data_IF_710640149603
#
_entry.id   IF_710640149603
#
_cell.length_a   1.000
_cell.length_b   1.000
_cell.length_c   1.000
_cell.angle_alpha   90.00
_cell.angle_beta   90.00
_cell.angle_gamma   90.00
#
_symmetry.space_group_name_H-M   'P 1'
#
loop_
_entity.id
_entity.type
_entity.pdbx_description
1 polymer ?
#
# COMPACT_ATOMS: atom_id res chain seq x y z
N UNK A 1 11.37 -8.44 -4.56
CA UNK A 1 11.24 -7.01 -6.02
C UNK A 1 10.42 -7.33 -6.63
N UNK A 2 10.08 -5.72 -7.03
CA UNK A 2 8.96 -5.51 -7.81
C UNK A 2 9.81 -4.74 -8.95
N UNK A 3 9.45 -5.37 -10.45
CA UNK A 3 9.89 -4.50 -11.66
C UNK A 3 8.56 -3.99 -12.49
N UNK A 4 8.60 -3.08 -12.77
CA UNK A 4 7.85 -2.41 -13.64
C UNK A 4 8.10 -1.92 -14.58
N UNK A 5 8.15 -2.05 -16.10
CA UNK A 5 8.78 -1.90 -17.47
C UNK A 5 7.44 -1.34 -18.58
N UNK A 6 7.77 -0.36 -18.86
CA UNK A 6 7.31 0.25 -20.04
C UNK A 6 5.56 0.55 -19.85
N UNK A 7 5.08 0.46 -18.97
CA UNK A 7 3.87 -0.02 -18.52
C UNK A 7 2.75 0.96 -18.85
N UNK A 8 1.98 0.88 -20.14
CA UNK A 8 0.72 1.70 -20.19
C UNK A 8 -0.16 0.68 -20.51
N UNK A 9 -1.42 1.91 -19.63
CA UNK A 9 -2.45 2.00 -19.13
C UNK A 9 -3.87 2.58 -19.34
N UNK A 10 -4.65 2.11 -20.01
CA UNK A 10 -5.97 3.09 -19.60
C UNK A 10 -7.23 2.65 -19.46
N UNK A 11 -8.35 3.24 -18.55
CA UNK A 11 -9.40 2.46 -18.43
C UNK A 11 -10.47 2.78 -20.11
N UNK A 12 -11.06 1.76 -20.49
CA UNK A 12 -11.39 1.95 -21.52
C UNK A 12 -11.05 2.63 -22.75
N UNK A 13 -11.91 3.26 -23.45
CA UNK A 13 -10.94 4.55 -24.64
C UNK A 13 -10.76 5.95 -23.74
N UNK A 14 -10.31 6.54 -22.68
CA UNK A 14 -10.26 7.74 -21.98
C UNK A 14 -8.48 7.25 -21.84
N UNK A 15 -8.33 8.31 -21.55
CA UNK A 15 -6.83 9.06 -22.27
C UNK A 15 -5.91 8.01 -20.86
N UNK A 16 -4.76 7.68 -21.34
CA UNK A 16 -4.05 6.74 -20.15
C UNK A 16 -3.32 7.39 -19.07
N UNK A 17 -3.68 6.69 -18.12
CA UNK A 17 -3.55 6.84 -16.55
C UNK A 17 -2.57 6.43 -16.14
N UNK A 18 -0.85 5.51 -16.98
CA UNK A 18 -0.15 5.39 -16.98
C UNK A 18 0.08 5.32 -18.31
N UNK A 19 1.68 5.59 -18.87
CA UNK A 19 1.95 5.89 -20.03
C UNK A 19 3.33 5.87 -20.15
N UNK A 20 3.80 4.92 -20.86
CA UNK A 20 5.95 3.93 -20.56
C UNK A 20 6.24 4.47 -19.26
N UNK A 21 5.41 3.85 -18.43
CA UNK A 21 5.87 4.03 -16.65
C UNK A 21 6.48 2.72 -16.28
N UNK A 22 7.93 3.50 -15.99
CA UNK A 22 8.75 2.26 -15.14
C UNK A 22 9.35 2.45 -13.95
N UNK A 23 9.22 1.72 -13.28
CA UNK A 23 9.55 1.89 -12.05
C UNK A 23 9.66 0.33 -11.03
N UNK A 24 10.60 0.37 -10.44
CA UNK A 24 11.26 -0.56 -9.06
C UNK A 24 10.84 -0.28 -7.64
N UNK A 25 10.12 -1.98 -7.22
CA UNK A 25 10.35 -1.20 -5.87
C UNK A 25 11.85 -2.26 -5.32
N UNK A 26 12.36 -2.07 -4.48
CA UNK A 26 13.54 -2.97 -3.57
C UNK A 26 12.46 -3.60 -2.15
N UNK A 27 13.42 -4.80 -1.91
CA UNK A 27 12.86 -5.62 -1.05
C UNK A 27 12.82 -4.77 -0.07
N UNK A 28 12.40 -5.34 1.65
CA UNK A 28 12.62 -4.59 2.71
C UNK A 28 12.71 -3.13 2.76
N UNK A 29 11.80 -2.56 2.33
CA UNK A 29 11.39 -0.90 2.53
C UNK A 29 10.07 -0.68 2.57
N UNK A 30 9.88 -0.01 3.29
CA UNK A 30 8.68 1.17 3.13
C UNK A 30 8.33 2.20 2.47
N UNK A 31 7.61 2.08 1.42
CA UNK A 31 7.63 2.92 0.38
C UNK A 31 6.19 3.88 0.60
N UNK A 32 6.62 4.96 0.23
CA UNK A 32 5.17 5.70 0.08
C UNK A 32 5.10 5.99 -1.47
N UNK A 33 4.07 5.95 -1.94
CA UNK A 33 3.66 6.15 -2.99
C UNK A 33 3.06 7.01 -3.35
N UNK A 34 3.32 8.37 -3.72
CA UNK A 34 2.89 10.16 -3.83
C UNK A 34 2.57 10.46 -4.67
N UNK A 35 1.17 11.07 -4.84
CA UNK A 35 0.36 11.72 -5.91
C UNK A 35 -0.96 12.16 -5.53
N UNK A 36 -1.52 13.13 -6.17
CA UNK A 36 -3.06 13.85 -6.13
C UNK A 36 -3.68 12.47 -6.43
N UNK A 37 -5.11 12.81 -6.26
CA UNK A 37 -6.28 11.87 -6.76
C UNK A 37 -5.99 11.80 -7.62
N UNK A 38 -6.21 11.00 -8.64
CA UNK A 38 -6.31 10.16 -9.57
C UNK A 38 -5.00 10.33 -10.69
N UNK A 39 -4.14 10.42 -10.29
CA UNK A 39 -3.02 10.12 -10.76
C UNK A 39 -2.43 8.69 -11.15
N UNK A 40 -3.26 7.82 -10.67
CA UNK A 40 -2.81 6.61 -11.08
C UNK A 40 -2.52 5.06 -9.88
N UNK A 41 -1.97 6.06 -8.63
CA UNK A 41 -1.81 5.39 -7.52
C UNK A 41 -2.63 3.83 -7.18
N UNK A 42 -3.35 4.21 -7.30
CA UNK A 42 -4.91 2.92 -6.96
C UNK A 42 -4.31 2.11 -8.39
N UNK A 43 -4.20 2.53 -9.65
CA UNK A 43 -4.33 1.52 -10.74
C UNK A 43 -2.70 0.80 -10.51
N UNK A 44 -1.64 1.37 -10.43
CA UNK A 44 -0.72 0.97 -10.43
C UNK A 44 -0.72 -0.44 -8.99
N UNK A 45 -0.98 -0.06 -8.11
CA UNK A 45 -1.21 -1.29 -7.24
C UNK A 45 -1.85 -2.29 -7.92
N UNK A 46 -3.43 -2.04 -8.28
CA UNK A 46 -4.20 -3.41 -9.02
C UNK A 46 -3.36 -3.94 -10.19
N UNK A 47 -2.66 -3.02 -10.42
CA UNK A 47 -1.80 -4.04 -11.97
C UNK A 47 -1.33 -4.70 -11.61
N UNK A 48 0.11 -4.42 -10.46
CA UNK A 48 0.92 -5.22 -9.33
C UNK A 48 0.41 -6.50 -8.97
N UNK A 49 -0.97 -6.59 -8.31
CA UNK A 49 -2.20 -7.36 -8.26
C UNK A 49 -2.42 -8.31 -9.06
N UNK A 50 -2.04 -7.83 -10.34
CA UNK A 50 -2.62 -8.86 -11.35
C UNK A 50 -4.66 -8.61 -11.33
N UNK A 51 -4.91 -7.39 -10.69
CA UNK A 51 -6.65 -7.03 -10.99
C UNK A 51 -6.89 -6.53 -11.67
N UNK A 52 -6.17 -5.64 -12.73
CA UNK A 52 -5.98 -5.09 -13.73
C UNK A 52 -4.84 -5.62 -14.63
N UNK A 53 -5.44 -5.40 -16.56
CA UNK A 53 -4.19 -5.74 -17.31
C UNK A 53 -3.68 -4.62 -18.43
N UNK A 54 -2.15 -4.56 -18.05
CA UNK A 54 -2.14 -3.60 -19.26
C UNK A 54 -1.95 -3.94 -20.76
N UNK A 55 -1.98 -3.59 -21.47
CA UNK A 55 -2.15 -3.39 -23.04
C UNK A 55 -0.74 -3.72 -23.40
N UNK A 56 0.30 -2.83 -22.78
CA UNK A 56 1.46 -2.90 -23.03
C UNK A 56 2.31 -2.83 -21.69
N UNK A 57 3.48 -2.73 -21.88
CA UNK A 57 4.85 -3.04 -20.93
C UNK A 57 4.78 -4.53 -19.57
N UNK A 58 5.30 -4.61 -18.68
CA UNK A 58 4.91 -5.80 -18.22
C UNK A 58 5.17 -5.15 -16.60
N UNK A 59 4.59 -6.24 -16.10
CA UNK A 59 4.82 -6.32 -14.21
C UNK A 59 5.87 -7.19 -13.65
N UNK A 60 6.21 -7.42 -13.04
CA UNK A 60 7.00 -8.68 -12.61
C UNK A 60 7.30 -8.73 -10.88
N UNK A 61 6.70 -9.67 -10.40
CA UNK A 61 7.13 -9.52 -8.99
C UNK A 61 8.29 -11.06 -8.54
N UNK A 62 9.08 -10.35 -8.03
CA UNK A 62 10.24 -11.75 -7.90
C UNK A 62 10.12 -12.64 -9.00
N UNK A 63 10.09 -12.03 -10.50
CA UNK A 63 10.65 -12.47 -11.40
C UNK A 63 9.17 -13.42 -11.99
N UNK A 64 8.30 -13.28 -11.54
CA UNK A 64 6.95 -14.01 -12.17
C UNK A 64 6.27 -12.59 -12.61
N UNK A 65 4.90 -13.29 -13.63
CA UNK A 65 4.13 -11.78 -13.52
C UNK A 65 2.84 -12.03 -13.06
N UNK A 66 2.72 -10.66 -12.40
CA UNK A 66 1.47 -10.38 -11.62
C UNK A 66 0.43 -10.55 -12.96
N UNK A 67 0.01 -10.44 -14.02
CA UNK A 67 -1.04 -10.77 -14.60
C UNK A 67 -1.50 -12.22 -14.88
N UNK A 68 -0.33 -13.02 -14.55
CA UNK A 68 -0.67 -14.71 -14.97
C UNK A 68 -1.63 -15.42 -13.70
N UNK A 69 -1.35 -14.22 -12.41
CA UNK A 69 -2.29 -14.57 -11.14
C UNK A 69 -1.86 -15.54 -10.37
N UNK A 70 -0.37 -16.34 -10.57
CA UNK A 70 -0.20 -17.33 -9.96
C UNK A 70 -0.63 -17.90 -8.79
N UNK A 71 -1.28 -18.85 -8.28
CA UNK A 71 -1.32 -18.88 -6.71
C UNK A 71 -0.47 -18.47 -5.61
N UNK A 72 1.03 -19.10 -6.18
CA UNK A 72 2.49 -19.18 -5.57
C UNK A 72 2.14 -17.56 -5.17
N UNK A 73 2.29 -16.76 -6.15
CA UNK A 73 2.74 -15.37 -6.13
C UNK A 73 1.25 -14.80 -5.21
N UNK A 74 0.30 -14.59 -5.24
CA UNK A 74 -0.81 -14.45 -4.98
C UNK A 74 -1.14 -14.69 -3.39
N UNK A 75 -0.14 -15.51 -2.88
CA UNK A 75 -0.27 -15.81 -1.71
C UNK A 75 0.91 -15.01 -0.69
N UNK A 76 2.28 -14.50 -1.63
CA UNK A 76 3.22 -13.48 -1.19
C UNK A 76 2.61 -12.11 -1.31
N UNK A 77 1.15 -11.59 -1.80
CA UNK A 77 0.78 -10.41 -1.94
C UNK A 77 -0.51 -10.21 -1.10
N UNK A 78 -0.82 -8.96 -0.28
CA UNK A 78 -1.75 -8.33 0.21
C UNK A 78 -2.13 -6.86 -0.35
N UNK A 79 -3.45 -6.89 -0.50
CA UNK A 79 -3.78 -5.76 -0.76
C UNK A 79 -5.09 -5.17 0.10
N UNK A 80 -4.96 -4.35 0.56
CA UNK A 80 -5.72 -2.95 1.77
C UNK A 80 -6.22 -2.08 0.79
N UNK A 81 -7.71 -2.52 0.01
CA UNK A 81 -7.98 -1.32 -0.84
C UNK A 81 -8.74 -0.26 0.25
N UNK A 82 -8.77 0.97 -0.38
CA UNK A 82 -9.66 2.06 0.22
C UNK A 82 -10.91 1.74 0.73
N UNK A 83 -11.31 1.53 -0.41
CA UNK A 83 -13.20 0.77 -0.27
C UNK A 83 -12.79 -0.32 -0.24
N UNK A 84 -13.60 -1.05 0.35
CA UNK A 84 -13.93 -2.21 1.45
C UNK A 84 -15.28 -2.75 1.84
N UNK A 85 -15.77 -4.06 1.46
CA UNK A 85 -17.02 -3.91 2.85
C UNK A 85 -16.43 -5.38 3.66
N UNK A 86 -16.68 -5.14 4.93
CA UNK A 86 -16.31 -6.56 5.55
C UNK A 86 -17.68 -7.12 6.12
N UNK A 87 -17.86 -8.58 6.25
CA UNK A 87 -19.05 -9.05 6.36
C UNK A 87 -19.71 -9.03 8.00
N UNK A 88 -21.36 -9.25 8.43
CA UNK A 88 -21.15 -9.06 9.45
C UNK A 88 -20.99 -10.40 10.25
N UNK A 89 -19.56 -10.62 10.64
CA UNK A 89 -19.27 -12.02 11.52
C UNK A 89 -18.05 -11.87 12.63
N UNK A 90 -17.89 -12.08 13.47
CA UNK A 90 -16.85 -12.30 14.59
C UNK A 90 -15.78 -12.58 13.85
N UNK A 91 -15.07 -11.26 14.40
CA UNK A 91 -13.34 -11.54 13.95
C UNK A 91 -13.01 -13.11 13.13
N UNK A 92 -13.03 -13.62 14.64
CA UNK A 92 -12.56 -14.84 14.92
C UNK A 92 -12.51 -15.74 13.52
N UNK A 93 -14.04 -15.78 12.89
CA UNK A 93 -14.65 -16.43 11.88
C UNK A 93 -14.29 -15.95 10.56
N UNK A 94 -13.60 -14.26 10.91
CA UNK A 94 -13.40 -14.16 9.16
C UNK A 94 -11.86 -14.40 9.02
N UNK A 95 -10.71 -13.97 10.24
CA UNK A 95 -9.60 -14.71 10.40
C UNK A 95 -9.41 -16.07 10.06
N UNK A 96 -10.40 -16.97 10.39
CA UNK A 96 -10.41 -17.97 10.52
C UNK A 96 -10.51 -18.19 8.70
N UNK A 97 -11.36 -17.66 7.93
CA UNK A 97 -11.86 -18.27 6.21
C UNK A 97 -10.41 -17.43 5.50
N UNK A 98 -10.12 -16.43 5.97
CA UNK A 98 -8.76 -15.84 5.34
C UNK A 98 -7.30 -16.93 5.56
N UNK A 99 -6.95 -16.66 6.73
CA UNK A 99 -5.66 -17.35 7.35
C UNK A 99 -5.43 -18.20 5.78
N UNK A 100 -6.13 -19.58 6.06
CA UNK A 100 -5.32 -20.29 5.04
C UNK A 100 -4.79 -19.85 3.55
N UNK A 101 -5.12 -18.93 2.92
CA UNK A 101 -4.57 -18.03 1.76
C UNK A 101 -3.51 -17.51 2.01
N UNK A 102 -2.54 -17.17 3.75
CA UNK A 102 -1.68 -16.86 3.99
C UNK A 102 -0.80 -17.67 4.61
N UNK A 103 0.08 -18.08 4.02
CA UNK A 103 0.80 -19.44 4.25
C UNK A 103 1.77 -18.79 5.83
N UNK A 104 1.78 -18.01 6.09
CA UNK A 104 2.74 -16.95 7.17
C UNK A 104 1.90 -15.92 7.61
N UNK A 105 0.46 -16.50 7.78
CA UNK A 105 -0.64 -15.48 8.74
C UNK A 105 0.05 -15.65 9.98
N UNK A 106 0.19 -14.53 10.87
CA UNK A 106 0.68 -14.35 12.37
C UNK A 106 -0.71 -14.38 13.30
N UNK A 107 -1.39 -14.56 13.62
CA UNK A 107 -2.07 -14.43 15.19
C UNK A 107 -0.90 -13.68 16.19
N UNK A 108 -0.11 -13.95 16.53
CA UNK A 108 0.53 -13.13 17.19
C UNK A 108 0.56 -11.75 16.94
N UNK A 109 1.42 -11.49 15.61
CA UNK A 109 1.32 -10.11 14.73
C UNK A 109 0.22 -9.60 14.94
N UNK A 110 -1.32 -9.90 14.85
CA UNK A 110 -2.73 -9.71 14.55
C UNK A 110 -2.75 -9.52 16.01
N UNK A 111 -2.56 -9.98 17.36
CA UNK A 111 -2.92 -9.33 18.39
C UNK A 111 -2.04 -8.12 18.66
N UNK A 112 -0.74 -8.30 18.17
CA UNK A 112 0.05 -7.01 18.43
C UNK A 112 -0.76 -5.84 17.38
N UNK A 113 -0.91 -5.40 16.66
CA UNK A 113 -1.98 -4.79 16.15
C UNK A 113 -2.62 -4.27 16.17
N UNK A 114 -3.48 -4.87 16.58
CA UNK A 114 -4.78 -5.03 17.35
C UNK A 114 -4.72 -4.27 18.98
N UNK A 115 -3.56 -4.26 19.64
CA UNK A 115 -3.26 -3.71 20.80
C UNK A 115 -2.68 -2.06 20.45
N UNK A 116 -1.95 -1.88 18.99
CA UNK A 116 -1.34 -1.35 18.61
C UNK A 116 -3.10 0.53 18.66
N UNK A 117 -3.73 -0.49 18.19
CA UNK A 117 -5.23 0.68 17.64
C UNK A 117 -6.29 0.41 19.31
N UNK A 118 -5.90 -0.03 19.91
CA UNK A 118 -6.61 -0.42 21.20
C UNK A 118 -7.99 -1.14 20.59
N UNK A 119 -7.51 -1.94 19.89
CA UNK A 119 -8.93 -2.84 19.53
C UNK A 119 -8.62 -4.22 20.40
N UNK A 120 -10.23 -4.81 20.57
CA UNK A 120 -10.34 -6.31 21.15
C UNK A 120 -10.52 -6.76 20.16
N UNK A 121 -9.96 -8.28 20.07
CA UNK A 121 -9.68 -9.49 19.26
C UNK A 121 -11.44 -10.31 19.09
N UNK A 122 -11.99 -10.22 20.57
CA UNK A 122 -13.41 -10.21 20.21
C UNK A 122 -14.47 -9.30 20.18
N UNK A 123 -14.59 -9.56 18.66
CA UNK A 123 -15.55 -8.25 18.03
C UNK A 123 -16.24 -8.74 17.05
N UNK A 124 -17.63 -8.42 17.09
CA UNK A 124 -18.27 -8.59 15.90
C UNK A 124 -18.12 -7.74 14.55
N UNK A 125 -17.55 -7.61 13.66
CA UNK A 125 -17.43 -6.76 12.19
C UNK A 125 -18.53 -6.02 12.41
N UNK A 126 -19.49 -6.17 11.78
CA UNK A 126 -20.82 -5.82 11.55
C UNK A 126 -21.36 -4.89 12.69
N UNK A 127 -21.19 -5.07 13.87
CA UNK A 127 -21.40 -4.36 14.85
C UNK A 127 -19.91 -2.80 15.04
N UNK A 128 -19.18 -2.83 14.15
CA UNK A 128 -18.17 -1.55 14.00
C UNK A 128 -18.35 -0.49 13.24
N UNK A 129 -18.19 0.90 13.85
CA UNK A 129 -17.33 1.59 13.11
C UNK A 129 -17.02 1.64 11.69
N UNK A 130 -16.97 2.77 10.79
CA UNK A 130 -16.00 2.32 9.59
C UNK A 130 -14.81 2.68 9.92
N UNK A 131 -14.43 3.68 10.91
CA UNK A 131 -12.58 3.87 11.87
C UNK A 131 -12.33 2.29 12.26
N UNK A 132 -13.49 1.72 12.83
CA UNK A 132 -12.91 0.48 13.95
C UNK A 132 -13.22 -0.57 13.05
N UNK A 133 -13.51 -0.42 11.85
CA UNK A 133 -13.57 -1.39 10.87
C UNK A 133 -11.93 -1.24 10.03
N UNK A 134 -11.76 -0.18 9.59
CA UNK A 134 -10.67 -0.05 8.98
C UNK A 134 -9.18 -0.29 9.66
N UNK A 135 -9.40 -0.35 11.32
CA UNK A 135 -8.39 -0.53 12.11
C UNK A 135 -8.35 -2.09 12.19
N UNK A 136 -9.04 -2.83 11.80
CA UNK A 136 -9.37 -4.16 12.20
C UNK A 136 -8.43 -4.83 10.76
N UNK A 137 -9.11 -4.20 10.11
CA UNK A 137 -8.92 -5.16 8.14
C UNK A 137 -7.49 -4.59 8.28
N UNK A 138 -6.77 -3.14 8.33
CA UNK A 138 -5.45 -3.54 8.67
C UNK A 138 -4.38 -3.69 9.19
N UNK A 139 -5.25 -4.46 10.34
CA UNK A 139 -4.66 -5.79 11.86
C UNK A 139 -4.64 -6.64 10.94
N UNK A 140 -5.58 -7.34 9.93
CA UNK A 140 -5.47 -8.14 8.87
C UNK A 140 -4.59 -8.71 8.05
N UNK A 141 -4.72 -7.26 7.30
CA UNK A 141 -3.45 -6.90 6.19
C UNK A 141 -2.22 -7.11 6.49
N UNK A 142 -1.54 -6.88 7.65
CA UNK A 142 -0.19 -6.71 8.32
C UNK A 142 0.08 -8.36 8.71
N UNK A 143 -1.21 -9.09 9.67
CA UNK A 143 -0.94 -10.21 10.27
C UNK A 143 -0.85 -10.69 8.82
N UNK A 144 -1.31 -10.99 7.92
CA UNK A 144 -0.93 -11.96 6.75
C UNK A 144 0.12 -12.13 6.53
N UNK A 145 1.13 -11.30 7.01
CA UNK A 145 2.84 -11.40 6.94
C UNK A 145 3.15 -11.63 5.77
N UNK A 146 2.97 -11.35 4.59
CA UNK A 146 2.73 -11.64 3.22
C UNK A 146 4.41 -10.52 3.02
N UNK A 147 5.30 -10.98 2.12
CA UNK A 147 6.55 -10.03 1.82
C UNK A 147 5.84 -9.13 1.34
N UNK A 148 5.03 -8.57 0.44
CA UNK A 148 4.74 -7.76 -0.27
C UNK A 148 2.94 -7.16 0.39
N UNK A 149 2.97 -6.14 0.76
CA UNK A 149 2.18 -5.34 1.47
C UNK A 149 1.80 -4.30 0.80
N UNK A 150 0.12 -3.60 0.04
CA UNK A 150 -0.36 -2.97 -0.68
C UNK A 150 -0.92 -2.08 0.21
N UNK A 151 -1.22 -0.77 0.40
CA UNK A 151 -2.13 -0.43 1.47
C UNK A 151 -2.65 1.01 0.55
N UNK A 152 -3.72 0.89 -0.39
CA UNK A 152 -4.55 2.19 -0.87
C UNK A 152 -5.56 2.85 -0.01
N UNK A 153 -4.94 4.04 0.34
CA UNK A 153 -5.08 5.15 1.16
C UNK A 153 -5.48 5.06 2.92
N UNK A 154 -4.64 3.96 3.33
CA UNK A 154 -5.23 3.25 4.70
C UNK A 154 -5.37 4.90 5.54
N UNK A 155 -4.86 5.57 5.63
CA UNK A 155 -5.19 6.55 6.77
C UNK A 155 -6.11 7.80 6.30
N UNK A 156 -6.80 7.41 5.13
CA UNK A 156 -8.07 7.97 4.80
C UNK A 156 -9.06 8.27 5.41
N UNK A 157 -9.70 9.23 6.32
CA UNK A 157 -11.00 9.21 7.45
C UNK A 157 -10.65 8.39 8.74
N UNK A 158 -9.19 8.43 8.90
CA UNK A 158 -8.76 8.65 10.60
C UNK A 158 -8.37 9.74 11.16
N UNK A 159 -9.12 9.61 12.23
CA UNK A 159 -8.41 11.04 13.60
C UNK A 159 -7.16 10.70 13.65
N UNK A 160 -6.41 11.84 13.97
CA UNK A 160 -5.10 12.14 14.66
C UNK A 160 -4.39 11.04 15.78
N UNK A 161 -5.50 10.43 16.16
CA UNK A 161 -4.90 9.44 17.66
C UNK A 161 -4.59 7.71 16.72
N UNK A 162 -6.26 7.48 15.65
CA UNK A 162 -5.28 6.87 14.60
C UNK A 162 -4.58 6.44 13.56
N UNK A 163 -4.13 7.59 13.23
CA UNK A 163 -2.75 7.94 12.36
C UNK A 163 -1.30 7.54 12.99
N UNK A 164 -1.77 7.97 14.26
CA UNK A 164 -0.68 7.61 14.83
C UNK A 164 -0.28 5.90 15.18
N UNK A 165 -1.53 5.47 15.87
CA UNK A 165 -1.60 3.95 16.19
C UNK A 165 -1.05 2.91 14.72
N UNK A 166 -1.27 3.47 14.01
CA UNK A 166 -1.28 3.19 12.34
C UNK A 166 0.11 3.31 11.96
N UNK A 167 0.87 4.08 11.94
CA UNK A 167 2.21 4.33 12.01
C UNK A 167 3.18 3.06 12.94
N UNK A 168 2.44 3.35 14.27
CA UNK A 168 3.08 2.15 15.14
C UNK A 168 2.72 0.80 14.87
N UNK A 169 1.87 0.39 14.42
CA UNK A 169 1.18 -0.92 13.37
C UNK A 169 2.23 -1.50 12.40
N UNK A 170 2.40 -0.55 11.34
CA UNK A 170 3.49 -0.79 10.67
C UNK A 170 4.94 -0.96 10.93
N UNK A 171 5.06 -0.23 11.94
CA UNK A 171 6.55 -0.42 12.58
C UNK A 171 6.89 -2.20 13.35
N UNK A 172 5.33 -2.21 14.40
CA UNK A 172 5.68 -3.23 14.68
C UNK A 172 5.53 -5.14 13.72
N UNK A 173 5.17 -4.23 12.42
CA UNK A 173 4.99 -5.78 11.36
C UNK A 173 5.87 -5.63 10.44
N UNK A 174 6.34 -4.90 10.55
CA UNK A 174 8.09 -4.83 9.67
C UNK A 174 9.18 -5.52 10.10
N UNK A 175 10.03 -6.08 8.90
CA UNK A 175 10.70 -7.49 8.80
C UNK A 175 11.69 -7.17 7.20
N UNK A 176 12.73 -7.33 7.55
CA UNK A 176 13.71 -6.82 6.09
C UNK A 176 13.22 -7.68 4.81
N UNK A 177 12.23 -8.73 4.97
CA UNK A 177 11.98 -9.68 3.95
C UNK A 177 10.55 -8.73 3.48
N UNK A 178 9.87 -8.04 4.36
CA UNK A 178 8.64 -7.28 4.12
C UNK A 178 9.36 -5.99 3.12
N UNK A 179 8.24 -5.96 1.94
CA UNK A 179 8.31 -4.76 1.73
C UNK A 179 6.71 -3.85 1.67
N UNK A 180 6.25 -2.87 2.17
CA UNK A 180 4.82 -1.95 2.35
C UNK A 180 5.36 -0.97 1.32
N UNK A 181 3.80 -1.11 0.36
CA UNK A 181 3.98 0.30 -0.21
C UNK A 181 2.34 0.66 -0.24
N UNK A 182 2.84 2.22 0.28
CA UNK A 182 1.58 2.91 1.33
C UNK A 182 1.29 3.99 0.27
N UNK A 183 0.38 3.52 -0.61
CA UNK A 183 -0.20 4.92 -1.75
C UNK A 183 -1.13 6.54 -0.45
N UNK A 184 -0.76 6.96 -0.74
CA UNK A 184 -1.39 8.17 0.12
C UNK A 184 -1.03 9.89 -0.78
N UNK A 185 -2.39 10.67 -0.64
CA UNK A 185 -2.16 12.35 -0.87
C UNK A 185 -1.61 13.00 0.18
N UNK A 186 -1.74 12.41 1.23
CA UNK A 186 -1.62 12.40 2.73
C UNK A 186 0.16 12.47 3.37
N UNK A 187 0.87 13.21 2.68
CA UNK A 187 2.30 12.72 3.47
C UNK A 187 2.08 13.17 4.50
N UNK A 188 1.93 14.11 5.76
CA UNK A 188 2.02 14.08 7.04
C UNK A 188 1.81 12.36 7.91
N UNK A 189 1.05 11.98 7.54
CA UNK A 189 0.42 10.75 7.84
C UNK A 189 1.35 9.57 8.01
N UNK A 190 2.71 9.53 6.85
CA UNK A 190 2.86 8.49 6.71
C UNK A 190 4.54 8.49 6.86
N UNK A 191 4.93 10.32 6.80
CA UNK A 191 6.06 10.44 6.39
C UNK A 191 7.61 9.69 7.70
N UNK A 192 7.19 9.42 8.55
CA UNK A 192 8.03 9.27 9.62
C UNK A 192 8.55 7.42 9.80
N UNK A 193 7.85 6.79 8.82
CA UNK A 193 7.57 4.92 8.74
C UNK A 193 8.15 5.07 7.39
N UNK A 194 8.39 5.86 6.45
CA UNK A 194 8.95 5.82 4.95
C UNK A 194 10.53 5.76 5.13
N UNK A 195 10.80 4.76 4.62
CA UNK A 195 12.42 4.46 3.76
C UNK A 195 12.61 5.03 2.55
N UNK A 196 11.39 5.16 1.51
CA UNK A 196 11.47 5.74 0.17
C UNK A 196 10.42 6.28 -0.02
N UNK A 197 10.55 7.29 -0.81
CA UNK A 197 9.24 7.72 -1.56
C UNK A 197 9.15 7.75 -3.14
N UNK A 198 8.30 8.12 -3.46
CA UNK A 198 8.06 7.78 -4.58
C UNK A 198 6.91 8.47 -5.14
N UNK A 199 7.11 9.76 -6.22
CA UNK A 199 5.55 10.69 -6.62
C UNK A 199 5.51 10.86 -7.75
N UNK A 200 4.31 10.30 -7.91
CA UNK A 200 4.11 10.20 -9.24
C UNK A 200 2.97 11.53 -9.94
N UNK A 201 2.64 12.15 -10.85
CA UNK A 201 2.08 13.12 -11.54
C UNK A 201 1.87 12.47 -12.95
N UNK A 202 0.57 12.78 -13.02
CA UNK A 202 0.21 12.91 -14.89
C UNK A 202 0.79 11.58 -15.44
N UNK A 203 0.45 10.75 -15.27
CA UNK A 203 1.40 9.20 -16.09
C UNK A 203 2.63 9.23 -15.41
N UNK A 204 3.56 9.61 -14.68
CA UNK A 204 5.25 9.83 -14.98
C UNK A 204 5.47 9.31 -13.50
N UNK A 205 6.64 9.04 -13.23
CA UNK A 205 7.39 8.80 -11.77
C UNK A 205 8.06 10.56 -11.87
N UNK A 206 7.57 11.34 -11.20
CA UNK A 206 8.30 12.78 -10.82
C UNK A 206 9.64 12.49 -9.99
N UNK A 207 9.49 11.86 -9.19
CA UNK A 207 10.77 11.82 -7.96
C UNK A 207 10.87 9.80 -7.25
N UNK A 208 11.77 9.58 -7.40
CA UNK A 208 12.24 8.22 -7.03
C UNK A 208 13.51 8.54 -6.00
N UNK A 209 13.33 8.38 -4.34
CA UNK A 209 14.50 9.16 -3.96
C UNK A 209 14.20 8.03 -2.18
N UNK A 210 15.29 7.75 -2.05
CA UNK A 210 15.60 7.30 -0.58
C UNK A 210 15.61 8.39 0.60
N UNK A 211 14.83 7.84 1.67
CA UNK A 211 15.15 9.14 2.94
C UNK A 211 15.79 8.34 4.01
N UNK A 212 16.25 7.21 3.51
CA UNK A 212 17.18 6.50 4.68
C UNK A 212 18.71 7.05 4.48
N UNK A 213 18.80 7.57 3.19
CA UNK A 213 20.51 8.19 3.04
C UNK A 213 21.14 9.40 2.92
N UNK A 214 20.22 10.00 3.43
CA UNK A 214 19.55 11.62 3.50
C UNK A 214 20.59 11.68 5.40
N UNK A 215 21.82 12.42 5.29
CA UNK A 215 21.97 13.42 6.41
C UNK A 215 21.42 14.06 7.38
N UNK A 216 20.43 14.48 7.08
CA UNK A 216 19.36 15.40 7.27
C UNK A 216 17.68 15.00 7.20
N UNK A 217 17.04 14.84 8.06
CA UNK A 217 15.69 14.65 7.97
C UNK A 217 15.46 15.67 6.84
N UNK A 218 14.34 14.69 5.88
CA UNK A 218 13.95 15.58 4.50
C UNK A 218 12.05 15.66 4.89
N UNK A 219 11.94 16.94 4.84
CA UNK A 219 10.87 17.87 4.69
C UNK A 219 9.85 17.01 3.80
N UNK A 220 9.54 16.13 3.80
CA UNK A 220 8.44 15.42 2.82
C UNK A 220 7.14 16.36 2.35
N UNK A 221 6.97 17.08 2.96
CA UNK A 221 5.75 18.03 2.70
C UNK A 221 5.85 18.79 1.57
N UNK A 222 7.27 19.85 2.07
CA UNK A 222 7.75 20.83 1.09
C UNK A 222 8.38 19.64 -0.23
N UNK A 223 9.23 18.66 -0.12
CA UNK A 223 9.66 17.31 -1.21
C UNK A 223 8.29 17.42 -2.36
N UNK A 224 7.77 17.04 -1.35
CA UNK A 224 6.18 16.65 -2.58
C UNK A 224 5.42 17.96 -3.19
N UNK A 225 5.18 19.29 -2.49
CA UNK A 225 4.93 20.69 -2.89
C UNK A 225 5.53 21.01 -3.38
N UNK A 226 7.32 20.98 -4.16
CA UNK A 226 8.26 21.42 -4.99
C UNK A 226 8.37 20.77 -5.85
N UNK A 227 8.62 19.20 -5.58
CA UNK A 227 8.10 18.49 -6.70
C UNK A 227 7.11 18.41 -8.05
N UNK A 228 6.15 19.18 -7.39
CA UNK A 228 4.72 19.07 -8.34
C UNK A 228 4.73 20.39 -9.05
N UNK A 229 4.85 21.60 -8.07
CA UNK A 229 5.20 22.70 -8.71
C UNK A 229 6.11 23.08 -9.96
N UNK A 230 7.40 22.54 -10.04
CA UNK A 230 8.57 22.61 -10.82
C UNK A 230 7.85 21.70 -11.80
N UNK A 231 7.32 20.86 -12.45
CA UNK A 231 6.65 20.02 -12.85
C UNK A 231 5.87 20.76 -13.90
N UNK A 232 5.14 21.71 -13.04
CA UNK A 232 3.96 22.41 -13.78
C UNK A 232 4.70 23.86 -14.29
N UNK A 233 5.75 24.38 -14.00
CA UNK A 233 6.16 25.12 -14.61
C UNK A 233 7.14 24.90 -16.14
N UNK A 234 7.33 23.65 -16.13
CA UNK A 234 8.07 23.17 -17.51
C UNK A 234 6.69 23.08 -18.75
N UNK A 235 5.70 23.02 -19.07
CA UNK A 235 5.01 23.50 -19.40
C UNK A 235 4.42 24.37 -19.63
#
# INVERSE_FOLDING_TARGET
MIIIKNLTFAYGKKSPVLQDFSLDFQQGKIYGLLGKNGTGKSTLLYLIMGLLHAPKGEVLVDGMSGKDRNPELMREMFLLPEEYDLPAVHLSAYVGAIAPFYPNFSRELMEKCLACFEMSSDVNLGALSMGQKKKVYMCIALAANTPYLFMDEPTNGLDILSKSQFRKAIVTAMSPEKTIIVSTHQVHDVERVLDHVVIIDRNRVLLNQSLVENEEPVDLEKLFVDTLTHNSLQQ
#
